data_IF_245311206209
#
_entry.id   IF_245311206209
#
_cell.length_a   1.000
_cell.length_b   1.000
_cell.length_c   1.000
_cell.angle_alpha   90.00
_cell.angle_beta   90.00
_cell.angle_gamma   90.00
#
_symmetry.space_group_name_H-M   'P 1'
#
loop_
_entity.id
_entity.type
_entity.pdbx_description
1 polymer ?
#
# COMPACT_ATOMS: atom_id res chain seq x y z
N UNK A 1 9.01 -11.56 -17.49
CA UNK A 1 8.93 -12.09 -16.12
C UNK A 1 8.95 -10.59 -15.51
N UNK A 2 8.88 -9.23 -15.61
CA UNK A 2 8.32 -8.10 -15.20
C UNK A 2 7.08 -8.20 -14.40
N UNK A 3 6.19 -8.12 -15.50
CA UNK A 3 4.56 -8.46 -15.62
C UNK A 3 4.29 -8.96 -14.15
N UNK A 4 4.71 -9.95 -13.76
CA UNK A 4 4.31 -10.69 -12.81
C UNK A 4 5.09 -10.13 -11.38
N UNK A 5 6.51 -9.51 -11.56
CA UNK A 5 6.66 -8.81 -10.38
C UNK A 5 6.20 -7.53 -10.21
N UNK A 6 5.67 -6.77 -10.89
CA UNK A 6 4.65 -5.41 -10.43
C UNK A 6 3.47 -5.78 -10.07
N UNK A 7 2.87 -7.11 -10.35
CA UNK A 7 1.68 -7.70 -10.26
C UNK A 7 0.91 -8.10 -8.63
N UNK A 8 2.67 -8.36 -8.52
CA UNK A 8 2.90 -9.37 -6.91
C UNK A 8 2.06 -8.09 -5.64
N UNK A 9 1.10 -8.57 -5.48
CA UNK A 9 0.05 -8.00 -4.41
C UNK A 9 1.26 -7.59 -2.50
N UNK A 10 1.98 -8.00 -2.71
CA UNK A 10 3.19 -8.14 -1.62
C UNK A 10 4.11 -6.84 -1.81
N UNK A 11 4.65 -6.66 -3.31
CA UNK A 11 5.70 -5.68 -3.71
C UNK A 11 4.81 -4.34 -4.02
N UNK A 12 3.42 -4.49 -4.33
CA UNK A 12 2.53 -3.34 -4.24
C UNK A 12 2.12 -2.74 -3.03
N UNK A 13 2.27 -3.68 -2.11
CA UNK A 13 2.02 -3.28 -0.45
C UNK A 13 2.94 -2.67 0.05
N UNK A 14 4.77 -3.17 -0.08
CA UNK A 14 5.65 -3.07 0.49
C UNK A 14 6.03 -1.29 -0.53
N UNK A 15 5.79 -1.40 -1.49
CA UNK A 15 6.36 -0.41 -2.58
C UNK A 15 5.67 1.10 -1.86
N UNK A 16 4.28 0.54 -1.86
CA UNK A 16 2.94 1.74 -1.52
C UNK A 16 3.54 2.30 0.01
N UNK A 17 3.96 1.11 1.17
CA UNK A 17 3.93 1.60 2.65
C UNK A 17 5.58 2.97 2.18
N UNK A 18 6.47 2.19 1.68
CA UNK A 18 7.77 2.80 1.68
C UNK A 18 7.84 4.39 0.66
N UNK A 19 6.74 4.11 -0.18
CA UNK A 19 6.23 5.71 -0.53
C UNK A 19 5.84 6.59 0.28
N UNK A 20 5.01 5.95 0.81
CA UNK A 20 4.06 6.68 1.58
C UNK A 20 4.96 7.35 3.20
N UNK A 21 5.45 6.18 3.61
CA UNK A 21 6.73 6.71 4.66
C UNK A 21 7.51 8.07 4.14
N UNK A 22 8.22 7.49 3.00
CA UNK A 22 8.93 8.93 2.43
C UNK A 22 8.26 10.24 2.15
N UNK A 23 7.59 9.94 1.04
CA UNK A 23 6.77 11.63 0.89
C UNK A 23 6.34 11.73 2.14
N UNK A 24 5.38 11.03 2.79
CA UNK A 24 5.15 11.77 4.28
C UNK A 24 5.61 12.46 5.14
N UNK A 25 7.01 11.92 5.41
CA UNK A 25 7.75 12.18 5.78
C UNK A 25 8.40 13.82 5.35
N UNK A 26 8.92 13.86 4.10
CA UNK A 26 9.15 14.89 3.32
C UNK A 26 7.78 16.11 3.08
N UNK A 27 6.91 15.50 3.11
CA UNK A 27 5.97 17.00 2.99
C UNK A 27 5.37 17.15 4.49
N UNK A 28 5.94 16.66 5.78
CA UNK A 28 5.23 16.87 7.47
C UNK A 28 6.97 18.15 7.86
N UNK A 29 8.03 17.48 6.65
CA UNK A 29 9.13 18.61 7.17
C UNK A 29 8.64 19.98 6.60
N UNK A 30 8.16 19.87 4.87
CA UNK A 30 7.80 20.63 4.24
C UNK A 30 6.52 21.74 4.63
N UNK A 31 5.81 21.10 5.53
CA UNK A 31 4.51 21.80 5.77
C UNK A 31 4.28 23.73 5.65
N UNK A 32 5.15 23.79 6.06
CA UNK A 32 5.16 25.27 5.54
C UNK A 32 5.37 26.16 4.69
N UNK A 33 5.88 24.94 3.82
CA UNK A 33 6.20 26.13 2.54
C UNK A 33 5.53 25.44 1.46
N UNK A 34 4.40 26.42 1.33
CA UNK A 34 2.93 25.70 0.30
C UNK A 34 3.61 25.84 -1.21
N UNK A 35 4.49 24.61 -0.96
CA UNK A 35 5.50 24.51 -2.57
C UNK A 35 4.47 23.22 -3.13
N UNK A 36 3.39 23.37 -4.21
CA UNK A 36 3.14 22.15 -4.62
C UNK A 36 4.04 21.39 -5.03
N UNK A 37 5.16 20.89 -4.76
CA UNK A 37 6.12 20.34 -5.35
C UNK A 37 5.29 18.98 -5.47
N UNK A 38 6.43 17.69 -6.66
CA UNK A 38 6.04 16.22 -6.76
C UNK A 38 5.97 15.81 -5.33
N UNK A 39 6.11 16.35 -4.08
CA UNK A 39 6.40 15.21 -2.85
C UNK A 39 4.49 15.33 -2.33
N UNK A 40 4.16 15.84 -3.11
CA UNK A 40 2.03 15.64 -2.51
C UNK A 40 1.52 14.62 -3.73
N UNK A 41 2.33 14.76 -4.81
CA UNK A 41 1.84 13.60 -6.16
C UNK A 41 2.23 12.04 -5.80
N UNK A 42 3.46 12.36 -5.03
CA UNK A 42 4.38 10.87 -4.51
C UNK A 42 2.97 10.41 -3.34
N UNK A 43 2.89 11.27 -2.39
CA UNK A 43 1.97 11.33 -0.86
C UNK A 43 0.69 10.29 -1.45
N UNK A 44 0.08 11.43 -2.41
CA UNK A 44 -1.35 10.90 -3.02
C UNK A 44 -1.46 10.02 -3.93
N UNK A 45 -0.27 9.25 -4.85
CA UNK A 45 0.06 8.50 -5.33
C UNK A 45 0.15 6.59 -4.36
N UNK A 46 0.91 7.23 -3.52
CA UNK A 46 1.35 5.95 -2.41
C UNK A 46 -0.63 5.64 -2.01
N UNK A 47 -0.83 6.66 -1.22
CA UNK A 47 -1.98 6.67 -0.79
C UNK A 47 -3.34 5.40 -1.86
N UNK A 48 -3.56 6.24 -3.17
CA UNK A 48 -4.07 5.47 -3.38
C UNK A 48 -3.78 4.07 -3.95
N UNK A 49 -2.03 3.56 -4.36
CA UNK A 49 -1.57 2.14 -3.88
C UNK A 49 -2.00 1.53 -2.87
N UNK A 50 -1.50 1.64 -2.04
CA UNK A 50 -2.12 1.09 -0.92
C UNK A 50 -3.77 0.48 -0.64
N UNK A 51 -4.73 1.75 -1.18
CA UNK A 51 -6.15 1.47 -0.82
C UNK A 51 -6.10 0.10 -1.62
N UNK A 52 -5.44 0.27 -3.03
CA UNK A 52 -5.74 -1.04 -4.00
C UNK A 52 -5.44 -2.41 -3.91
N UNK A 53 -4.60 -2.48 -2.33
CA UNK A 53 -4.27 -3.18 -1.87
C UNK A 53 -4.85 -4.07 -0.54
N UNK A 54 -5.67 -2.84 -0.15
CA UNK A 54 -6.51 -3.44 0.69
C UNK A 54 -7.76 -4.67 0.55
N UNK A 55 -8.62 -4.50 -0.54
CA UNK A 55 -9.70 -5.51 -0.55
C UNK A 55 -8.93 -6.98 -1.34
N UNK A 56 -7.73 -7.16 -1.49
CA UNK A 56 -6.51 -8.39 -1.79
C UNK A 56 -6.30 -8.88 -0.51
N UNK A 57 -5.57 -8.10 0.24
CA UNK A 57 -6.07 -8.51 1.96
C UNK A 57 -6.70 -9.22 2.83
N UNK A 58 -8.01 -8.65 2.69
CA UNK A 58 -8.94 -8.88 3.25
C UNK A 58 -9.66 -9.94 2.34
N UNK A 59 -9.07 -10.54 1.01
CA UNK A 59 -10.03 -11.63 0.48
C UNK A 59 -9.00 -12.97 1.12
N UNK A 60 -7.42 -12.38 1.18
CA UNK A 60 -6.25 -13.44 1.98
C UNK A 60 -6.64 -14.04 2.87
N UNK A 61 -7.13 -12.98 3.63
CA UNK A 61 -7.79 -13.35 4.96
C UNK A 61 -9.15 -13.88 5.49
N UNK A 62 -9.78 -13.72 4.48
CA UNK A 62 -11.03 -14.25 4.85
C UNK A 62 -10.80 -15.91 4.29
N UNK A 63 -9.79 -16.18 3.34
CA UNK A 63 -9.38 -17.40 2.93
C UNK A 63 -8.85 -18.42 4.01
N UNK A 64 -7.48 -17.70 5.09
CA UNK A 64 -7.42 -18.07 6.01
C UNK A 64 -7.79 -18.34 6.73
N UNK A 65 -9.02 -17.13 7.10
CA UNK A 65 -10.24 -17.48 8.24
C UNK A 65 -11.27 -19.03 8.05
N UNK A 66 -11.42 -19.10 6.57
CA UNK A 66 -12.25 -20.30 5.74
C UNK A 66 -11.93 -21.63 5.89
N UNK A 67 -10.70 -21.36 6.01
CA UNK A 67 -9.43 -22.26 5.70
C UNK A 67 -8.94 -23.05 7.19
N UNK A 68 -9.31 -22.27 8.57
CA UNK A 68 -8.75 -22.46 10.05
C UNK A 68 -9.95 -23.17 10.51
N UNK A 69 -11.26 -22.94 9.87
CA UNK A 69 -12.46 -23.01 10.44
C UNK A 69 -12.93 -24.38 9.91
N UNK A 70 -12.33 -25.12 9.16
CA UNK A 70 -12.86 -26.61 8.74
C UNK A 70 -12.53 -28.06 10.00
N UNK A 71 -11.99 -27.46 11.40
CA UNK A 71 -11.79 -28.25 12.47
C UNK A 71 -11.98 -27.85 13.83
N UNK A 72 -13.61 -27.62 13.81
CA UNK A 72 -14.40 -27.62 15.06
C UNK A 72 -15.06 -28.68 14.48
N UNK A 73 -15.20 -29.81 14.63
CA UNK A 73 -16.24 -30.91 15.38
C UNK A 73 -17.09 -30.26 16.66
#
# INVERSE_FOLDING_TARGET
>A
MLKKVVHSPYLNLFSGLVLLLTAGWETWDRLGEFSLAAHHGVLVFSIIQLLKVIPELLHGLQEIHESVEPCKE
#
